data_IF_576135716789
#
_entry.id   IF_576135716789
#
_cell.length_a   1.000
_cell.length_b   1.000
_cell.length_c   1.000
_cell.angle_alpha   90.00
_cell.angle_beta   90.00
_cell.angle_gamma   90.00
#
_symmetry.space_group_name_H-M   'P 1'
#
loop_
_entity.id
_entity.type
_entity.pdbx_description
1 polymer ?
#
# COMPACT_ATOMS: atom_id res chain seq x y z
N UNK A 1 -16.63 54.44 47.62
CA UNK A 1 -17.60 53.58 46.62
C UNK A 1 -16.57 53.05 45.35
N UNK A 2 -15.55 52.48 45.04
CA UNK A 2 -14.28 52.59 43.96
C UNK A 2 -14.89 51.30 42.88
N UNK A 3 -15.50 52.00 41.99
CA UNK A 3 -15.37 51.09 41.06
C UNK A 3 -14.23 50.09 40.32
N UNK A 4 -14.14 49.09 40.61
CA UNK A 4 -13.62 48.52 39.69
C UNK A 4 -14.16 47.63 38.68
N UNK A 5 -13.39 48.63 37.66
CA UNK A 5 -13.52 48.08 36.14
C UNK A 5 -13.01 46.40 36.18
N UNK A 6 -13.64 45.49 35.70
CA UNK A 6 -12.82 44.12 35.21
C UNK A 6 -12.68 43.89 33.86
N UNK A 7 -11.55 44.42 33.31
CA UNK A 7 -10.91 43.79 32.08
C UNK A 7 -10.81 42.63 31.73
N UNK A 8 -11.42 42.24 30.84
CA UNK A 8 -11.78 40.49 30.47
C UNK A 8 -10.80 40.62 29.43
N UNK A 9 -9.50 40.40 29.97
CA UNK A 9 -8.33 40.30 28.58
C UNK A 9 -8.96 38.76 27.83
N UNK A 10 -9.30 38.43 27.04
CA UNK A 10 -9.56 37.25 26.23
C UNK A 10 -7.96 37.24 25.44
N UNK A 11 -7.54 36.05 25.88
CA UNK A 11 -6.31 35.37 25.73
C UNK A 11 -6.77 34.36 24.08
N UNK A 12 -6.07 34.89 23.29
CA UNK A 12 -6.34 33.68 22.22
C UNK A 12 -5.94 32.02 22.69
N UNK A 13 -6.88 31.03 23.00
CA UNK A 13 -6.08 29.74 23.32
C UNK A 13 -5.40 29.35 21.79
N UNK A 14 -4.48 29.76 21.61
CA UNK A 14 -3.92 29.06 20.69
C UNK A 14 -3.61 27.39 20.61
N UNK A 15 -4.64 26.19 19.93
CA UNK A 15 -4.98 25.44 19.75
C UNK A 15 -3.52 25.04 19.63
N UNK A 16 -2.67 23.95 20.40
CA UNK A 16 -0.88 23.63 20.15
C UNK A 16 -1.28 22.87 19.07
N UNK A 17 -0.43 22.90 18.06
CA UNK A 17 0.36 22.23 17.24
C UNK A 17 0.53 21.37 18.03
N UNK A 18 -0.28 19.99 17.49
CA UNK A 18 0.47 18.74 17.79
C UNK A 18 1.62 18.18 17.77
N UNK A 19 2.54 17.62 18.11
CA UNK A 19 3.60 17.12 17.79
C UNK A 19 3.93 15.76 17.08
N UNK A 20 4.11 16.74 15.87
CA UNK A 20 4.23 15.13 14.86
C UNK A 20 5.67 14.87 15.26
N UNK A 21 5.73 13.00 15.10
CA UNK A 21 6.41 12.40 15.44
C UNK A 21 6.88 11.46 14.40
N UNK A 22 8.10 11.62 14.19
CA UNK A 22 9.08 10.43 12.95
C UNK A 22 9.53 9.41 14.09
N UNK A 23 9.59 8.25 13.72
CA UNK A 23 10.34 7.33 14.95
C UNK A 23 10.86 6.23 13.79
N UNK A 24 12.13 6.09 13.86
CA UNK A 24 12.94 5.31 13.63
C UNK A 24 12.97 4.38 14.53
N UNK A 25 12.54 3.32 13.52
CA UNK A 25 12.50 1.98 14.57
C UNK A 25 14.03 0.96 14.08
N UNK A 26 14.51 1.32 14.51
CA UNK A 26 15.76 0.27 14.04
C UNK A 26 16.11 -0.94 14.52
N UNK A 27 15.72 -1.65 13.67
CA UNK A 27 15.58 -3.24 14.02
C UNK A 27 17.83 -4.50 13.99
N UNK A 28 17.68 -4.83 14.97
CA UNK A 28 19.11 -5.74 14.99
C UNK A 28 19.10 -6.33 13.36
N UNK A 29 19.75 -5.97 12.22
CA UNK A 29 19.73 -6.90 10.97
C UNK A 29 18.42 -5.64 9.93
N UNK A 30 18.68 -6.42 8.62
CA UNK A 30 17.70 -5.59 7.14
C UNK A 30 16.42 -6.13 8.10
N UNK A 31 15.31 -5.31 8.11
CA UNK A 31 14.05 -6.24 8.72
C UNK A 31 12.97 -4.96 7.34
N UNK A 32 12.50 -5.85 6.47
CA UNK A 32 11.40 -4.64 5.07
C UNK A 32 9.88 -5.58 5.74
N UNK A 33 9.41 -4.49 6.87
CA UNK A 33 7.97 -4.57 6.97
C UNK A 33 7.19 -4.92 5.30
N UNK A 34 6.57 -5.96 5.46
CA UNK A 34 5.18 -6.14 4.34
C UNK A 34 4.28 -6.40 4.20
N UNK A 35 3.54 -6.33 5.34
CA UNK A 35 1.97 -6.14 5.71
C UNK A 35 2.18 -5.38 7.03
N UNK A 36 0.78 -4.66 7.50
CA UNK A 36 0.86 -4.14 8.91
C UNK A 36 -0.83 -4.08 9.11
N UNK A 37 -1.60 -4.73 9.91
CA UNK A 37 -2.88 -4.63 10.77
C UNK A 37 -3.00 -3.90 11.67
N UNK A 38 -4.13 -2.74 11.98
CA UNK A 38 -4.64 -2.05 13.08
C UNK A 38 -5.24 -3.36 13.92
N UNK A 39 -5.00 -3.19 15.35
CA UNK A 39 -5.73 -3.93 16.08
C UNK A 39 -7.37 -2.98 16.99
N UNK A 40 -7.53 -3.67 17.60
CA UNK A 40 -9.09 -3.17 18.17
C UNK A 40 -8.49 -2.59 19.31
N UNK A 41 -7.43 -2.57 20.26
CA UNK A 41 -6.65 -2.04 20.71
C UNK A 41 -6.21 -0.71 20.34
N UNK A 42 -6.30 -0.53 19.63
CA UNK A 42 -5.20 0.80 18.60
C UNK A 42 -3.86 0.27 18.36
N UNK A 43 -3.24 -0.82 18.75
CA UNK A 43 -1.94 -0.94 17.93
C UNK A 43 -1.96 -1.75 16.98
N UNK A 44 -0.44 -1.91 16.43
CA UNK A 44 -0.19 -2.51 15.24
C UNK A 44 0.61 -3.81 15.67
N UNK A 45 -0.09 -4.80 13.99
CA UNK A 45 0.99 -6.30 14.15
C UNK A 45 1.53 -5.58 12.63
N UNK A 46 2.21 -6.41 12.59
CA UNK A 46 3.32 -6.55 11.13
C UNK A 46 3.78 -7.82 11.21
N UNK A 47 3.85 -8.07 9.78
CA UNK A 47 4.76 -8.89 9.04
C UNK A 47 5.75 -8.41 7.90
N UNK A 48 6.89 -8.87 8.39
CA UNK A 48 8.42 -8.79 7.75
C UNK A 48 9.24 -9.88 7.43
N UNK A 49 9.96 -9.48 6.90
CA UNK A 49 11.35 -10.64 6.67
C UNK A 49 12.56 -10.02 6.95
N UNK A 50 13.42 -10.72 7.67
CA UNK A 50 14.88 -10.63 7.70
C UNK A 50 15.81 -10.97 6.66
N UNK A 51 16.78 -10.75 6.10
CA UNK A 51 17.50 -11.31 5.33
C UNK A 51 18.73 -11.65 5.30
N UNK A 52 19.42 -12.49 6.25
CA UNK A 52 20.54 -13.19 6.34
C UNK A 52 21.32 -13.36 4.55
N UNK A 53 22.75 -13.00 4.52
CA UNK A 53 23.14 -12.92 3.06
C UNK A 53 23.35 -13.82 2.19
N UNK A 54 22.95 -15.23 2.51
CA UNK A 54 22.84 -16.31 1.64
C UNK A 54 21.51 -16.62 1.07
N UNK A 55 21.84 -16.66 -0.29
CA UNK A 55 20.16 -16.72 -1.07
C UNK A 55 18.88 -17.93 -0.81
N UNK A 56 19.15 -18.30 0.26
CA UNK A 56 17.83 -19.13 1.14
C UNK A 56 17.36 -19.10 2.52
N UNK A 57 17.87 -17.87 3.14
CA UNK A 57 17.65 -18.04 4.26
C UNK A 57 17.04 -16.53 4.81
N UNK A 58 15.70 -15.99 4.31
CA UNK A 58 15.05 -14.78 4.84
C UNK A 58 14.36 -15.45 6.14
N UNK A 59 14.03 -14.81 7.00
CA UNK A 59 13.36 -15.23 8.32
C UNK A 59 12.19 -14.86 8.35
N UNK A 60 10.85 -15.16 8.73
CA UNK A 60 9.58 -14.87 8.71
C UNK A 60 9.55 -13.61 9.92
N UNK A 61 9.13 -12.47 10.49
CA UNK A 61 8.88 -11.77 11.19
C UNK A 61 7.86 -11.59 11.71
N UNK A 62 7.30 -11.38 12.71
CA UNK A 62 6.26 -10.69 13.65
C UNK A 62 6.28 -9.79 14.34
N UNK A 63 5.77 -8.86 14.46
CA UNK A 63 6.27 -7.96 15.51
C UNK A 63 4.80 -6.92 15.60
N UNK A 64 4.42 -6.86 17.24
CA UNK A 64 3.66 -6.28 17.60
C UNK A 64 4.05 -4.78 18.22
N UNK A 65 2.82 -3.62 17.77
CA UNK A 65 3.39 -2.16 18.65
C UNK A 65 2.08 -1.80 18.91
N UNK A 66 2.51 -0.65 20.03
CA UNK A 66 0.94 -0.34 21.10
C UNK A 66 0.83 0.93 20.11
N UNK A 67 -0.29 1.61 20.28
CA UNK A 67 -0.87 2.30 19.74
C UNK A 67 0.46 3.66 19.28
N UNK A 68 1.38 3.72 19.68
CA UNK A 68 2.38 5.00 19.58
C UNK A 68 3.70 4.31 19.38
N UNK A 69 3.34 3.21 18.29
CA UNK A 69 4.45 2.25 17.35
C UNK A 69 5.47 1.90 18.32
N UNK A 70 5.48 1.50 19.86
CA UNK A 70 6.37 1.11 20.23
C UNK A 70 6.46 -0.17 20.37
N UNK A 71 7.39 -0.87 20.23
CA UNK A 71 7.42 -2.60 19.67
C UNK A 71 7.41 -3.06 21.19
N UNK A 72 5.94 -3.96 21.05
CA UNK A 72 5.96 -4.46 22.60
C UNK A 72 6.38 -6.62 22.59
N UNK A 73 6.99 -6.64 20.78
CA UNK A 73 7.32 -8.09 20.92
C UNK A 73 7.71 -7.71 19.52
N UNK A 74 8.76 -9.29 19.77
CA UNK A 74 9.34 -9.15 18.15
C UNK A 74 9.46 -10.77 17.92
N UNK A 75 9.24 -11.71 17.05
CA UNK A 75 9.29 -12.94 16.94
C UNK A 75 9.74 -13.48 15.50
N UNK A 76 10.81 -13.89 15.26
CA UNK A 76 11.11 -14.61 14.48
C UNK A 76 11.08 -15.74 14.05
N UNK A 77 10.79 -16.42 12.76
CA UNK A 77 10.32 -17.47 12.85
C UNK A 77 11.33 -18.40 11.21
N UNK A 78 11.95 -19.27 11.79
CA UNK A 78 12.70 -20.16 11.20
C UNK A 78 12.27 -21.41 10.67
N UNK A 79 11.64 -21.60 9.69
CA UNK A 79 10.84 -23.18 9.42
C UNK A 79 11.65 -23.45 8.74
N UNK A 80 13.37 -22.95 8.32
CA UNK A 80 14.19 -24.50 7.70
C UNK A 80 14.57 -24.14 6.24
N UNK A 81 13.99 -22.62 5.74
CA UNK A 81 13.59 -22.77 4.16
C UNK A 81 13.31 -21.53 3.67
N UNK A 82 13.13 -20.77 2.10
CA UNK A 82 12.81 -19.49 2.09
C UNK A 82 11.20 -18.96 2.74
N UNK A 83 11.34 -17.98 3.74
CA UNK A 83 9.77 -18.09 4.65
C UNK A 83 10.05 -16.71 4.53
N UNK A 84 8.92 -16.14 3.94
CA UNK A 84 8.13 -14.80 3.74
C UNK A 84 6.94 -14.15 3.70
N UNK A 85 6.72 -14.03 5.09
CA UNK A 85 5.34 -13.51 5.24
C UNK A 85 4.47 -12.31 4.52
N UNK A 86 3.38 -12.28 3.78
CA UNK A 86 3.40 -11.10 2.90
C UNK A 86 2.62 -10.45 3.11
N UNK A 87 1.27 -11.03 4.05
CA UNK A 87 0.00 -10.19 4.13
C UNK A 87 -0.62 -10.61 5.95
N UNK A 88 -1.17 -10.10 6.66
CA UNK A 88 -1.87 -10.06 7.72
C UNK A 88 -3.05 -9.68 8.12
N UNK A 89 -3.87 -10.53 8.54
CA UNK A 89 -5.16 -10.28 9.00
C UNK A 89 -5.76 -11.01 10.54
N UNK A 90 -6.11 -9.51 11.00
CA UNK A 90 -6.88 -9.74 12.39
C UNK A 90 -7.91 -10.71 12.35
N UNK A 91 -7.91 -11.95 13.20
CA UNK A 91 -9.29 -13.02 13.15
C UNK A 91 -9.99 -12.65 14.64
N UNK A 92 -10.66 -13.92 14.86
CA UNK A 92 -11.77 -13.67 16.27
C UNK A 92 -10.41 -14.22 17.32
N UNK A 93 -11.35 -13.37 18.39
CA UNK A 93 -10.78 -13.57 19.79
C UNK A 93 -9.00 -12.76 20.00
N UNK A 94 -9.06 -11.89 18.97
CA UNK A 94 -7.79 -10.75 18.66
C UNK A 94 -6.27 -12.08 18.33
N UNK A 95 -6.77 -13.60 17.59
CA UNK A 95 -5.82 -13.97 16.71
C UNK A 95 -5.80 -13.11 15.44
N UNK A 96 -4.62 -13.73 14.90
CA UNK A 96 -4.21 -13.02 13.47
C UNK A 96 -4.09 -14.49 12.65
N UNK A 97 -4.19 -13.72 11.39
CA UNK A 97 -3.82 -14.89 10.19
C UNK A 97 -2.80 -14.13 9.53
N UNK A 98 -2.24 -15.20 9.27
CA UNK A 98 -0.42 -14.69 8.21
C UNK A 98 -0.62 -15.47 6.76
N UNK A 99 -0.49 -14.92 6.01
CA UNK A 99 -0.24 -15.70 4.89
C UNK A 99 1.38 -15.36 4.31
N UNK A 100 1.61 -16.23 3.17
CA UNK A 100 2.87 -16.15 2.73
C UNK A 100 3.17 -17.08 1.68
N UNK A 101 4.64 -17.72 1.59
CA UNK A 101 5.39 -18.64 1.19
C UNK A 101 6.26 -19.39 1.97
N UNK A 102 5.99 -21.09 2.09
CA UNK A 102 7.03 -21.60 3.08
C UNK A 102 7.22 -22.70 1.57
N UNK A 103 8.13 -23.72 2.53
CA UNK A 103 8.74 -24.52 1.58
C UNK A 103 8.66 -25.94 2.32
N UNK A 104 8.31 -27.39 2.09
CA UNK A 104 8.19 -28.18 2.44
C UNK A 104 9.83 -28.95 3.08
N UNK A 105 10.27 -29.29 4.32
CA UNK A 105 11.13 -29.57 5.37
C UNK A 105 12.26 -30.71 4.21
N UNK A 106 12.75 -30.27 3.82
CA UNK A 106 14.09 -31.38 2.43
C UNK A 106 13.38 -31.49 1.59
N UNK A 107 12.67 -30.61 0.71
CA UNK A 107 12.18 -30.03 -0.55
C UNK A 107 13.03 -29.06 -1.41
N UNK A 108 13.04 -29.01 -2.51
CA UNK A 108 12.81 -27.34 -3.14
C UNK A 108 11.21 -27.03 -3.38
N UNK A 109 10.28 -27.22 -3.00
CA UNK A 109 9.06 -26.88 -3.30
C UNK A 109 8.54 -26.15 -2.90
N UNK A 110 8.50 -24.69 -2.81
CA UNK A 110 7.66 -23.64 -2.07
C UNK A 110 6.09 -23.67 -2.37
N UNK A 111 5.04 -23.98 -1.38
CA UNK A 111 4.16 -23.94 -1.69
C UNK A 111 3.21 -22.46 -0.78
N UNK A 112 2.10 -21.86 -1.13
CA UNK A 112 1.22 -21.17 -0.47
C UNK A 112 0.92 -21.65 1.66
N UNK A 113 1.17 -20.87 1.92
CA UNK A 113 0.90 -21.10 3.59
C UNK A 113 -0.31 -20.21 4.21
N UNK A 114 -0.91 -20.36 5.09
CA UNK A 114 -1.28 -19.99 5.89
C UNK A 114 -1.21 -20.46 7.65
N UNK A 115 -1.25 -19.06 8.37
CA UNK A 115 -0.69 -19.36 9.95
C UNK A 115 -1.80 -18.91 10.18
N UNK A 116 -2.04 -19.14 11.52
CA UNK A 116 -2.88 -18.86 12.49
C UNK A 116 -2.11 -18.76 13.71
N UNK A 117 -2.19 -17.48 14.23
CA UNK A 117 -1.47 -17.33 15.31
C UNK A 117 -2.52 -16.84 17.03
N UNK A 118 -1.67 -16.92 17.71
CA UNK A 118 -2.62 -16.13 19.13
C UNK A 118 -2.49 -14.50 19.19
N UNK A 119 -2.49 -14.39 20.39
CA UNK A 119 -2.86 -12.40 20.49
C UNK A 119 -1.43 -12.05 21.29
N UNK A 120 -0.27 -13.58 21.51
CA UNK A 120 1.28 -13.36 22.19
C UNK A 120 2.11 -13.47 21.14
N UNK A 121 1.30 -13.90 19.82
CA UNK A 121 2.08 -14.45 18.44
C UNK A 121 2.97 -15.41 18.69
N UNK A 122 2.26 -16.82 19.23
CA UNK A 122 2.39 -17.81 19.62
C UNK A 122 1.45 -18.90 18.18
N UNK A 123 2.22 -19.41 17.70
CA UNK A 123 1.40 -20.51 16.59
C UNK A 123 0.55 -21.37 17.05
N UNK A 124 -0.55 -21.12 16.88
CA UNK A 124 -1.95 -22.17 17.05
C UNK A 124 -2.42 -23.41 15.73
N UNK A 125 -1.78 -23.38 14.89
CA UNK A 125 -1.78 -23.66 13.38
C UNK A 125 -1.16 -23.55 12.17
N UNK A 126 -0.70 -24.24 11.77
CA UNK A 126 0.07 -24.10 10.29
C UNK A 126 -0.35 -25.22 9.19
N UNK A 127 -0.88 -24.57 8.15
CA UNK A 127 -1.41 -25.42 6.69
C UNK A 127 -0.40 -24.81 5.50
N UNK A 128 -0.25 -25.98 4.96
CA UNK A 128 0.29 -25.15 3.11
C UNK A 128 -0.96 -26.07 2.39
N UNK A 129 -0.85 -24.90 1.28
CA UNK A 129 -1.68 -25.25 0.29
C UNK A 129 -0.74 -25.67 -0.78
N UNK A 130 -1.17 -26.56 -2.00
CA UNK A 130 -0.16 -26.58 -3.34
C UNK A 130 1.41 -26.80 -2.51
N UNK A 131 1.62 -28.14 -3.36
CA UNK A 131 3.33 -28.18 -2.63
C UNK A 131 4.13 -27.97 -4.70
N UNK A 132 3.51 -27.09 -5.47
CA UNK A 132 4.35 -26.90 -6.58
C UNK A 132 4.13 -25.30 -7.08
N UNK A 133 5.48 -24.71 -7.98
CA UNK A 133 5.53 -23.82 -8.51
C UNK A 133 5.75 -22.45 -7.97
N UNK A 134 6.27 -22.26 -6.56
CA UNK A 134 6.39 -20.50 -6.14
C UNK A 134 5.84 -20.06 -5.39
N UNK A 135 4.69 -20.94 -5.40
CA UNK A 135 2.71 -20.03 -5.03
C UNK A 135 3.07 -19.31 -3.71
N UNK A 136 2.58 -18.73 -3.81
CA UNK A 136 2.73 -17.29 -2.29
C UNK A 136 1.01 -16.43 -2.20
N UNK A 137 0.75 -16.51 -1.35
CA UNK A 137 -0.51 -16.33 -0.41
C UNK A 137 -0.29 -14.64 -0.32
N UNK A 138 -0.51 -14.02 -1.00
CA UNK A 138 -0.78 -12.61 -1.16
C UNK A 138 -2.11 -11.75 -0.43
N UNK A 139 -3.39 -12.10 -0.20
CA UNK A 139 -4.26 -11.29 0.87
C UNK A 139 -5.14 -12.89 1.31
N UNK A 140 -5.24 -12.33 2.58
CA UNK A 140 -6.46 -13.16 3.57
C UNK A 140 -7.45 -12.76 4.00
N UNK A 141 -8.72 -13.48 4.09
CA UNK A 141 -10.01 -12.61 4.04
C UNK A 141 -10.94 -13.83 5.11
N UNK A 142 -10.89 -13.18 6.53
CA UNK A 142 -11.82 -13.77 7.31
C UNK A 142 -12.89 -13.33 7.49
N UNK A 143 -13.74 -14.72 6.76
CA UNK A 143 -15.32 -13.77 6.64
C UNK A 143 -15.97 -14.14 8.07
N UNK A 144 -15.24 -14.40 8.52
CA UNK A 144 -16.43 -14.87 10.49
C UNK A 144 -17.54 -15.62 11.25
N UNK A 145 -17.42 -16.25 9.51
CA UNK A 145 -18.57 -17.60 9.45
C UNK A 145 -17.78 -18.56 9.59
N UNK A 146 -16.37 -18.39 9.29
CA UNK A 146 -15.72 -20.26 9.76
C UNK A 146 -14.89 -20.11 8.46
N UNK A 147 -15.21 -19.35 7.34
CA UNK A 147 -14.46 -19.86 5.86
C UNK A 147 -13.58 -18.67 6.01
N UNK A 148 -12.33 -18.68 5.28
CA UNK A 148 -11.13 -18.46 5.09
C UNK A 148 -10.91 -17.73 3.79
N UNK A 149 -10.84 -17.05 3.13
CA UNK A 149 -10.18 -16.82 2.01
C UNK A 149 -9.05 -16.33 1.54
N UNK A 150 -7.92 -17.21 0.95
CA UNK A 150 -6.72 -16.85 0.44
C UNK A 150 -6.25 -16.36 -0.98
N UNK A 151 -6.23 -15.78 -1.56
CA UNK A 151 -5.45 -15.10 -2.76
C UNK A 151 -4.24 -15.43 -3.36
N UNK A 152 -4.14 -16.35 -4.08
CA UNK A 152 -3.08 -16.80 -4.23
C UNK A 152 -2.02 -16.62 -5.93
N UNK A 153 -1.11 -15.96 -5.77
CA UNK A 153 -0.10 -16.01 -6.45
C UNK A 153 0.50 -17.11 -6.63
N UNK A 154 0.18 -17.30 -8.37
CA UNK A 154 1.08 -18.58 -8.88
C UNK A 154 2.38 -18.35 -9.06
N UNK A 155 3.20 -19.26 -9.41
CA UNK A 155 4.69 -19.31 -9.22
C UNK A 155 5.39 -19.10 -10.92
N UNK A 156 3.98 -20.31 -11.55
CA UNK A 156 4.07 -20.30 -12.84
C UNK A 156 3.76 -19.02 -13.73
N UNK A 157 4.49 -18.52 -14.13
CA UNK A 157 4.11 -17.32 -15.05
C UNK A 157 3.49 -17.43 -16.14
N UNK A 158 2.07 -16.76 -16.49
CA UNK A 158 1.40 -17.11 -17.15
C UNK A 158 -0.15 -17.44 -16.68
N UNK A 159 -0.09 -18.13 -15.41
CA UNK A 159 -1.39 -19.04 -14.62
C UNK A 159 -2.42 -18.09 -13.97
N UNK A 160 -3.65 -18.04 -14.47
CA UNK A 160 -4.59 -17.15 -13.24
C UNK A 160 -4.14 -16.96 -11.76
N UNK A 161 -4.77 -15.93 -11.39
CA UNK A 161 -4.80 -16.21 -9.94
C UNK A 161 -5.64 -17.82 -9.18
N UNK A 162 -5.14 -18.03 -8.41
CA UNK A 162 -6.07 -19.07 -7.67
C UNK A 162 -6.72 -18.47 -6.05
N UNK A 163 -7.83 -18.78 -5.78
CA UNK A 163 -8.69 -18.68 -4.59
C UNK A 163 -8.38 -19.93 -4.03
N UNK A 164 -8.16 -19.96 -2.83
CA UNK A 164 -8.26 -21.09 -1.49
C UNK A 164 -9.18 -20.51 -0.93
N UNK A 165 -10.20 -21.75 -0.50
CA UNK A 165 -11.13 -21.41 0.83
C UNK A 165 -11.00 -22.46 1.40
N UNK A 166 -10.72 -22.25 2.88
CA UNK A 166 -10.85 -23.47 4.12
C UNK A 166 -11.41 -23.12 5.23
N UNK A 167 -11.71 -23.59 5.99
CA UNK A 167 -12.55 -23.88 7.14
C UNK A 167 -12.03 -22.54 8.37
N UNK A 168 -12.65 -22.80 9.43
CA UNK A 168 -11.19 -22.15 10.26
C UNK A 168 -10.55 -22.81 11.05
N UNK A 169 -10.26 -24.20 11.18
CA UNK A 169 -8.95 -24.71 11.38
C UNK A 169 -7.96 -24.99 10.26
N UNK A 170 -8.20 -24.22 8.88
CA UNK A 170 -7.28 -24.23 7.47
C UNK A 170 -7.46 -25.59 7.49
N UNK A 171 -8.64 -26.46 7.29
CA UNK A 171 -8.83 -27.70 6.19
C UNK A 171 -9.03 -26.78 4.46
N UNK A 172 -8.36 -27.30 3.47
CA UNK A 172 -9.55 -26.97 2.42
C UNK A 172 -10.70 -27.63 2.22
N UNK A 173 -11.51 -26.70 1.80
CA UNK A 173 -12.87 -26.97 1.22
C UNK A 173 -12.93 -26.87 -0.17
N UNK A 174 -12.46 -25.65 -0.37
CA UNK A 174 -12.66 -25.74 -2.38
C UNK A 174 -11.68 -24.60 -2.86
N UNK A 175 -11.36 -24.47 -4.40
CA UNK A 175 -10.52 -23.98 -4.84
C UNK A 175 -10.90 -23.41 -6.44
N UNK A 176 -10.83 -22.10 -6.55
CA UNK A 176 -11.16 -21.92 -8.18
C UNK A 176 -9.98 -20.82 -8.81
N UNK A 177 -10.01 -20.99 -10.00
CA UNK A 177 -9.05 -19.90 -10.95
C UNK A 177 -9.82 -18.68 -11.33
N UNK A 178 -9.34 -17.63 -11.12
CA UNK A 178 -9.93 -15.93 -11.70
C UNK A 178 -8.98 -16.21 -12.78
N UNK A 179 -9.93 -17.01 -13.87
CA UNK A 179 -9.45 -16.61 -15.57
C UNK A 179 -9.71 -15.93 -16.10
N UNK A 180 -9.06 -15.26 -16.77
CA UNK A 180 -9.18 -14.31 -17.95
C UNK A 180 -10.00 -14.87 -19.36
N UNK A 181 -10.62 -13.94 -20.08
CA UNK A 181 -10.99 -14.38 -21.66
C UNK A 181 -10.10 -15.14 -22.80
N UNK A 182 -10.33 -15.59 -23.34
CA UNK A 182 -9.70 -16.41 -24.47
C UNK A 182 -8.23 -16.12 -24.93
N UNK A 183 -8.17 -15.03 -25.25
CA UNK A 183 -6.99 -13.93 -25.52
C UNK A 183 -5.97 -13.33 -24.64
N UNK A 184 -5.94 -13.71 -23.15
CA UNK A 184 -5.25 -12.87 -22.31
C UNK A 184 -4.87 -14.24 -21.47
N UNK A 185 -3.10 -13.89 -21.46
CA UNK A 185 -2.30 -14.72 -20.22
C UNK A 185 -1.36 -13.87 -19.27
N UNK A 186 -0.74 -14.39 -18.43
CA UNK A 186 -0.16 -13.98 -17.20
C UNK A 186 -1.11 -13.00 -16.52
N UNK A 187 -2.23 -13.39 -15.98
CA UNK A 187 -2.79 -12.95 -14.58
C UNK A 187 -1.93 -12.64 -13.43
N UNK A 188 -1.10 -12.19 -13.29
CA UNK A 188 -0.25 -11.74 -11.57
C UNK A 188 -1.38 -10.62 -11.17
N UNK A 189 -1.76 -11.38 -9.73
CA UNK A 189 -2.40 -10.72 -8.67
C UNK A 189 -1.19 -10.61 -7.97
N UNK A 190 -1.58 -9.33 -7.69
CA UNK A 190 -0.43 -8.00 -6.47
C UNK A 190 -1.10 -7.81 -5.62
N UNK A 191 -2.22 -7.41 -5.84
CA UNK A 191 -3.46 -6.69 -4.62
C UNK A 191 -4.78 -7.62 -4.33
N UNK A 192 -5.00 -7.55 -3.20
CA UNK A 192 -6.59 -8.01 -2.92
C UNK A 192 -7.24 -6.71 -1.40
N UNK A 193 -8.27 -7.29 -2.04
CA UNK A 193 -9.14 -6.63 -0.69
C UNK A 193 -10.57 -6.34 -0.28
N UNK A 194 -11.04 -7.09 1.18
CA UNK A 194 -12.42 -7.18 1.43
C UNK A 194 -12.92 -6.09 1.52
N UNK A 195 -13.98 -6.26 0.72
CA UNK A 195 -15.21 -5.61 0.52
C UNK A 195 -16.62 -5.93 1.84
N UNK A 196 -16.23 -6.94 2.40
CA UNK A 196 -16.75 -7.82 3.97
C UNK A 196 -16.99 -9.23 3.46
N UNK A 197 -18.04 -9.75 4.26
CA UNK A 197 -17.83 -11.38 3.76
C UNK A 197 -18.63 -11.64 2.82
N UNK A 198 -18.18 -12.62 1.94
CA UNK A 198 -18.22 -13.37 0.34
C UNK A 198 -18.21 -12.28 -0.32
N UNK A 199 -17.13 -11.43 -0.26
CA UNK A 199 -17.37 -10.30 -1.14
C UNK A 199 -15.52 -9.28 -1.20
N UNK A 200 -14.98 -10.01 -1.98
CA UNK A 200 -13.81 -9.39 -2.42
C UNK A 200 -13.40 -9.13 -3.16
N UNK A 201 -12.02 -8.42 -3.50
CA UNK A 201 -11.56 -7.77 -4.57
C UNK A 201 -10.17 -7.86 -4.94
N UNK A 202 -9.54 -8.24 -6.26
CA UNK A 202 -8.31 -8.71 -6.67
C UNK A 202 -7.88 -7.69 -7.38
N UNK A 203 -6.63 -7.08 -8.06
CA UNK A 203 -6.21 -6.66 -8.91
C UNK A 203 -4.76 -7.10 -9.09
N UNK A 204 -4.68 -6.61 -10.47
CA UNK A 204 -3.00 -7.25 -10.78
C UNK A 204 -3.05 -6.98 -12.34
N UNK A 205 -1.85 -7.44 -12.81
CA UNK A 205 -1.81 -7.16 -14.23
C UNK A 205 -2.33 -8.64 -15.35
N UNK A 206 -2.54 -8.07 -16.71
CA UNK A 206 -2.70 -8.94 -16.92
C UNK A 206 -1.85 -8.53 -18.84
N UNK A 207 -1.57 -9.69 -19.78
CA UNK A 207 -1.04 -9.20 -21.15
C UNK A 207 -2.22 -9.76 -21.87
N UNK A 208 -2.31 -9.34 -22.67
CA UNK A 208 -2.94 -9.17 -24.23
C UNK A 208 -2.00 -9.60 -25.03
N UNK A 209 -2.43 -10.68 -25.50
CA UNK A 209 -1.33 -11.79 -26.51
C UNK A 209 -1.47 -11.13 -27.72
N UNK A 210 -2.78 -10.27 -28.18
CA UNK A 210 -2.82 -9.71 -29.08
C UNK A 210 -2.23 -8.49 -29.39
N UNK A 211 -2.02 -7.73 -28.59
CA UNK A 211 -1.34 -6.40 -28.93
C UNK A 211 -0.23 -6.16 -28.19
N UNK A 212 0.18 -7.53 -27.58
CA UNK A 212 1.31 -7.05 -26.83
C UNK A 212 1.52 -6.57 -25.43
N UNK A 213 0.58 -5.43 -25.32
CA UNK A 213 0.56 -4.66 -24.04
C UNK A 213 0.05 -5.06 -23.08
N UNK A 214 0.64 -4.76 -21.68
CA UNK A 214 0.40 -5.29 -20.67
C UNK A 214 -0.83 -3.69 -20.22
N UNK A 215 -1.94 -4.84 -19.36
CA UNK A 215 -3.34 -4.27 -19.02
C UNK A 215 -3.43 -4.19 -17.45
N UNK A 216 -3.73 -3.06 -16.42
CA UNK A 216 -4.24 -3.62 -15.14
C UNK A 216 -5.64 -4.50 -15.32
N UNK A 217 -5.79 -5.40 -14.78
CA UNK A 217 -7.00 -6.14 -14.13
C UNK A 217 -7.42 -5.80 -12.62
N UNK A 218 -9.27 -5.87 -12.60
CA UNK A 218 -9.94 -5.89 -11.91
C UNK A 218 -11.15 -7.42 -11.60
N UNK A 219 -11.00 -7.78 -10.54
CA UNK A 219 -11.94 -8.80 -10.45
C UNK A 219 -12.63 -8.16 -8.93
N UNK A 220 -13.79 -8.93 -8.87
CA UNK A 220 -15.06 -9.45 -8.10
C UNK A 220 -14.87 -10.89 -7.70
N UNK A 221 -14.92 -11.48 -6.57
CA UNK A 221 -14.70 -12.27 -6.29
C UNK A 221 -15.92 -13.02 -4.63
N UNK A 222 -16.88 -14.22 -4.75
CA UNK A 222 -16.95 -14.44 -4.01
C UNK A 222 -16.48 -15.53 -3.31
N UNK A 223 -16.95 -16.62 -2.41
CA UNK A 223 -16.61 -17.43 -1.86
C UNK A 223 -16.82 -18.61 -2.89
N UNK A 224 -18.17 -18.40 -3.79
CA UNK A 224 -18.37 -19.47 -4.58
C UNK A 224 -18.00 -19.34 -6.25
N UNK A 225 -17.55 -17.92 -6.62
CA UNK A 225 -17.21 -17.69 -7.87
C UNK A 225 -16.61 -16.24 -7.91
N UNK A 226 -16.14 -15.89 -9.35
CA UNK A 226 -15.69 -14.49 -9.74
C UNK A 226 -17.58 -13.89 -10.07
N UNK A 227 -17.46 -12.67 -9.90
CA UNK A 227 -18.64 -12.09 -10.13
C UNK A 227 -18.63 -11.21 -11.27
N UNK A 228 -17.45 -10.68 -11.43
CA UNK A 228 -17.18 -9.57 -11.96
C UNK A 228 -15.42 -9.79 -12.86
N UNK A 229 -14.65 -9.67 -13.83
CA UNK A 229 -13.77 -9.36 -13.97
C UNK A 229 -13.62 -8.34 -14.91
N UNK A 230 -12.55 -6.90 -14.81
CA UNK A 230 -12.40 -5.93 -16.17
C UNK A 230 -11.06 -6.01 -16.37
N UNK A 231 -10.22 -5.59 -17.45
CA UNK A 231 -9.28 -5.07 -18.24
C UNK A 231 -9.48 -3.41 -17.96
N UNK A 232 -8.46 -2.77 -17.84
CA UNK A 232 -8.12 -1.41 -18.03
C UNK A 232 -6.72 -0.97 -19.40
N UNK A 233 -7.41 -1.08 -20.25
CA UNK A 233 -6.46 -0.53 -21.39
C UNK A 233 -6.29 1.35 -21.28
N UNK A 234 -5.02 1.80 -20.91
CA UNK A 234 -4.64 2.73 -21.06
C UNK A 234 -4.17 3.55 -22.72
N UNK A 235 -4.20 2.47 -23.79
CA UNK A 235 -3.80 2.77 -24.84
C UNK A 235 -2.06 2.66 -24.65
N UNK A 236 -1.40 2.62 -23.32
CA UNK A 236 -0.39 2.40 -22.76
C UNK A 236 -0.15 1.00 -21.90
N UNK A 237 1.33 0.74 -22.16
CA UNK A 237 1.60 -0.34 -21.17
C UNK A 237 1.30 -0.10 -19.41
N UNK A 238 0.78 -1.00 -19.08
CA UNK A 238 0.25 -0.66 -17.71
C UNK A 238 1.24 -1.70 -16.90
N UNK A 239 2.40 -1.19 -15.60
CA UNK A 239 3.37 -2.11 -15.60
C UNK A 239 2.06 -3.13 -14.24
N UNK A 240 2.60 -2.58 -13.21
CA UNK A 240 1.65 -3.90 -11.66
C UNK A 240 1.02 -2.71 -11.35
N UNK A 241 -0.37 -3.24 -11.06
CA UNK A 241 -1.13 -2.95 -10.44
C UNK A 241 -1.10 -3.33 -8.54
N UNK A 242 -0.27 -2.47 -7.93
CA UNK A 242 0.11 -2.50 -7.04
C UNK A 242 -0.68 -2.77 -5.58
N UNK A 243 -2.08 -2.36 -5.64
CA UNK A 243 -2.51 -2.21 -4.37
C UNK A 243 -4.27 -1.45 -4.75
N UNK A 244 -5.14 -1.85 -3.93
CA UNK A 244 -6.98 -1.99 -3.90
C UNK A 244 -7.30 -1.75 -2.39
N UNK A 245 -7.61 -0.43 -2.71
CA UNK A 245 -8.57 -0.11 -1.08
C UNK A 245 -10.20 -0.24 -1.34
N UNK A 246 -10.82 -1.02 -0.37
CA UNK A 246 -12.44 -0.54 -1.10
C UNK A 246 -12.62 0.97 0.24
N UNK A 247 -13.09 1.72 -0.55
CA UNK A 247 -12.89 3.01 0.61
C UNK A 247 -14.99 3.01 0.94
N UNK A 248 -14.96 3.93 1.71
CA UNK A 248 -16.00 4.20 3.10
C UNK A 248 -17.58 4.26 2.08
N UNK A 249 -17.27 4.82 0.91
CA UNK A 249 -18.75 4.71 0.00
C UNK A 249 -19.25 3.30 -0.68
N UNK A 250 -17.88 2.22 -0.15
CA UNK A 250 -18.10 1.04 -1.21
C UNK A 250 -17.24 0.88 -2.60
N UNK A 251 -16.77 1.96 -3.07
CA UNK A 251 -16.23 1.95 -4.31
C UNK A 251 -14.93 1.61 -4.32
N UNK A 252 -14.18 1.09 -5.08
CA UNK A 252 -12.64 0.89 -5.02
C UNK A 252 -11.67 2.00 -5.23
N UNK A 253 -10.42 2.13 -5.11
CA UNK A 253 -9.51 3.03 -4.81
C UNK A 253 -8.07 1.65 -5.31
N UNK A 254 -7.70 2.28 -6.67
CA UNK A 254 -6.75 1.23 -6.94
C UNK A 254 -5.49 1.62 -7.56
N UNK A 255 -4.12 1.26 -7.45
CA UNK A 255 -3.09 1.85 -7.73
C UNK A 255 -2.52 1.20 -8.56
N UNK A 256 -1.00 2.04 -9.63
CA UNK A 256 -0.06 0.83 -9.93
C UNK A 256 0.96 1.92 -11.21
N UNK A 257 1.22 1.66 -11.65
CA UNK A 257 2.68 2.46 -12.84
C UNK A 257 1.66 2.05 -13.69
N UNK A 258 1.85 2.92 -15.07
CA UNK A 258 1.65 2.78 -16.75
C UNK A 258 3.06 3.42 -17.04
N UNK A 259 3.47 3.37 -18.05
CA UNK A 259 4.17 4.35 -19.15
C UNK A 259 3.79 5.61 -18.89
N UNK A 260 4.68 6.62 -18.93
CA UNK A 260 4.24 8.02 -18.68
C UNK A 260 3.73 8.72 -20.39
N UNK A 261 3.12 9.25 -20.14
CA UNK A 261 2.60 9.71 -21.10
C UNK A 261 3.95 10.84 -22.04
N UNK A 262 4.11 11.38 -23.40
CA UNK A 262 4.57 12.16 -24.09
C UNK A 262 6.41 11.22 -23.34
N UNK A 263 6.34 10.43 -22.44
CA UNK A 263 8.02 10.02 -22.17
C UNK A 263 7.73 7.92 -22.12
N UNK A 264 8.07 7.51 -23.33
CA UNK A 264 7.91 6.27 -23.29
C UNK A 264 8.96 5.49 -22.20
N UNK A 265 9.69 6.02 -21.85
CA UNK A 265 11.05 5.29 -21.36
C UNK A 265 10.72 5.32 -19.89
N UNK A 266 9.61 6.23 -19.13
CA UNK A 266 9.69 6.52 -18.06
C UNK A 266 7.50 5.76 -17.30
N UNK A 267 7.98 5.67 -16.46
CA UNK A 267 6.71 5.41 -15.79
C UNK A 267 6.22 6.56 -14.65
N UNK A 268 4.35 6.88 -15.33
CA UNK A 268 4.00 7.50 -14.06
C UNK A 268 3.00 6.63 -12.77
N UNK A 269 2.46 7.07 -11.89
CA UNK A 269 1.61 6.57 -10.95
C UNK A 269 0.29 6.77 -11.57
N UNK A 270 -0.53 5.48 -11.96
CA UNK A 270 -1.69 5.62 -11.96
C UNK A 270 -2.45 5.62 -10.67
N UNK A 271 -3.94 6.44 -10.80
CA UNK A 271 -4.62 6.50 -9.61
C UNK A 271 -6.28 6.23 -10.60
N UNK A 272 -6.97 5.41 -9.76
CA UNK A 272 -7.96 5.11 -10.37
C UNK A 272 -9.07 4.70 -9.16
N UNK A 273 -10.52 5.78 -9.21
CA UNK A 273 -11.43 4.98 -8.66
C UNK A 273 -12.77 4.10 -9.52
N UNK A 274 -12.90 3.37 -9.28
CA UNK A 274 -13.65 2.17 -9.55
C UNK A 274 -15.32 1.82 -9.03
N UNK A 275 -16.20 2.01 -9.94
CA UNK A 275 -17.37 1.47 -9.42
C UNK A 275 -17.19 -0.32 -8.66
N UNK A 276 -17.35 -0.54 -7.32
CA UNK A 276 -17.10 -1.50 -7.09
C UNK A 276 -18.25 -2.83 -7.56
N UNK A 277 -19.76 -2.32 -7.64
CA UNK A 277 -20.34 -3.28 -8.23
C UNK A 277 -20.14 -3.37 -10.32
N UNK A 278 -20.44 -3.46 -10.73
CA UNK A 278 -19.55 -3.08 -12.12
C UNK A 278 -18.58 -3.26 -12.80
N UNK A 279 -17.22 -2.44 -11.93
CA UNK A 279 -15.70 -2.40 -12.41
C UNK A 279 -15.55 -1.02 -13.17
N UNK A 280 -16.93 -0.48 -13.50
CA UNK A 280 -16.67 0.98 -14.15
C UNK A 280 -15.66 1.76 -13.85
N UNK A 281 -14.44 2.68 -14.06
CA UNK A 281 -13.98 3.80 -13.69
C UNK A 281 -14.99 4.27 -13.52
N UNK A 282 -14.70 5.52 -12.32
CA UNK A 282 -15.70 6.24 -11.95
C UNK A 282 -14.85 7.59 -12.65
N UNK A 283 -13.34 7.82 -12.21
CA UNK A 283 -12.66 8.63 -12.70
C UNK A 283 -10.63 7.86 -12.12
N UNK A 284 -9.64 8.19 -12.94
CA UNK A 284 -9.18 7.96 -13.05
C UNK A 284 -7.54 9.28 -13.64
N UNK A 285 -6.12 9.44 -13.03
CA UNK A 285 -5.56 10.31 -12.55
C UNK A 285 -4.43 9.34 -13.16
N UNK A 286 -3.46 10.11 -14.10
CA UNK A 286 -1.96 10.22 -13.76
C UNK A 286 -1.02 11.04 -13.20
N UNK A 287 -0.46 10.61 -11.85
CA UNK A 287 0.56 11.42 -11.16
C UNK A 287 1.90 11.07 -12.34
N UNK A 288 2.20 12.15 -12.08
CA UNK A 288 4.17 12.32 -12.57
C UNK A 288 4.75 13.87 -12.30
N UNK A 289 6.28 13.31 -11.98
CA UNK A 289 7.22 14.49 -11.51
C UNK A 289 7.64 15.09 -12.65
N UNK A 290 8.29 15.12 -13.61
CA UNK A 290 8.70 15.58 -14.78
C UNK A 290 8.80 14.54 -15.70
N UNK A 291 8.94 15.17 -16.99
CA UNK A 291 9.00 14.32 -18.07
C UNK A 291 10.27 13.00 -18.15
N UNK A 292 11.04 13.57 -17.12
CA UNK A 292 12.68 12.40 -17.28
C UNK A 292 12.47 11.92 -15.86
N UNK A 293 11.51 11.52 -15.11
CA UNK A 293 11.72 10.95 -13.61
C UNK A 293 10.53 9.63 -13.99
N UNK A 294 10.28 8.87 -13.32
CA UNK A 294 9.77 7.72 -12.69
C UNK A 294 9.07 7.90 -11.72
N UNK A 295 7.60 7.49 -11.46
CA UNK A 295 6.82 7.48 -10.19
C UNK A 295 6.25 6.37 -10.28
N UNK A 296 5.84 5.75 -9.14
CA UNK A 296 5.62 4.37 -9.27
C UNK A 296 4.64 4.71 -7.77
N UNK A 297 3.20 4.57 -7.85
CA UNK A 297 2.23 4.12 -6.52
C UNK A 297 2.13 2.66 -6.27
N UNK A 298 2.21 2.30 -5.48
CA UNK A 298 2.51 1.22 -4.54
C UNK A 298 1.51 0.83 -3.41
N UNK A 299 1.01 1.44 -3.14
CA UNK A 299 -0.22 1.66 -2.01
C UNK A 299 -1.38 2.89 -2.08
N UNK A 300 -2.85 2.84 -1.99
CA UNK A 300 -3.96 3.34 -1.48
C UNK A 300 -4.34 3.54 -0.47
N UNK A 301 -4.77 5.05 0.11
CA UNK A 301 -5.68 4.65 1.47
C UNK A 301 -6.70 5.75 1.36
N UNK A 302 -7.79 5.73 2.50
CA UNK A 302 -8.32 6.77 2.70
C UNK A 302 -8.33 6.62 4.06
N UNK A 303 -8.87 7.98 4.43
CA UNK A 303 -8.96 8.85 5.80
C UNK A 303 -9.96 8.60 6.20
N UNK A 304 -10.43 8.89 7.63
CA UNK A 304 -11.66 9.08 8.53
C UNK A 304 -12.34 10.42 7.58
N UNK A 305 -12.10 11.24 7.09
CA UNK A 305 -12.46 12.55 6.16
C UNK A 305 -12.60 12.14 4.53
N UNK A 306 -12.54 11.54 4.51
CA UNK A 306 -12.78 10.87 2.81
C UNK A 306 -11.89 11.26 1.98
N UNK A 307 -10.67 11.87 2.55
CA UNK A 307 -9.34 12.49 1.75
C UNK A 307 -8.26 11.07 1.20
N UNK A 308 -7.86 10.82 -0.22
CA UNK A 308 -7.42 9.73 -0.87
C UNK A 308 -5.92 10.02 -0.80
N UNK A 309 -5.01 8.88 -0.49
CA UNK A 309 -3.77 8.93 -0.92
C UNK A 309 -3.40 7.76 -1.83
N UNK A 310 -2.28 8.06 -2.66
CA UNK A 310 -1.24 7.70 -3.33
C UNK A 310 0.18 7.48 -2.73
N UNK A 311 0.40 6.52 -2.62
CA UNK A 311 2.22 6.52 -2.70
C UNK A 311 2.92 5.76 -2.93
N UNK A 312 4.29 5.93 -3.03
CA UNK A 312 5.05 5.01 -3.36
C UNK A 312 6.51 5.76 -3.78
N UNK A 313 7.43 5.71 -4.64
CA UNK A 313 8.33 6.07 -5.06
C UNK A 313 8.36 7.05 -6.02
N UNK A 314 9.20 7.96 -6.10
CA UNK A 314 9.76 9.02 -7.46
C UNK A 314 10.96 8.65 -7.50
N UNK A 315 11.54 9.13 -8.89
CA UNK A 315 13.10 9.03 -8.95
C UNK A 315 13.01 10.86 -9.12
N UNK A 316 14.45 11.27 -8.76
CA UNK A 316 14.94 12.64 -8.37
C UNK A 316 16.30 12.85 -9.11
N UNK A 317 16.62 14.18 -9.32
CA UNK A 317 17.69 14.20 -9.23
C UNK A 317 18.99 13.49 -8.48
N UNK A 318 18.16 13.45 -7.37
CA UNK A 318 19.18 13.53 -5.86
C UNK A 318 18.95 11.75 -5.62
N UNK A 319 18.11 10.78 -6.38
CA UNK A 319 17.80 9.43 -5.97
C UNK A 319 16.83 9.07 -6.59
N UNK A 320 15.94 8.21 -5.51
CA UNK A 320 14.82 7.56 -5.27
C UNK A 320 14.54 8.43 -3.85
N UNK A 321 13.23 8.82 -4.06
CA UNK A 321 12.74 9.39 -3.00
C UNK A 321 11.10 9.09 -2.84
N UNK A 322 10.91 8.38 -1.02
CA UNK A 322 9.30 8.34 -1.29
C UNK A 322 8.55 9.43 -1.77
N UNK A 323 6.85 9.45 -2.17
CA UNK A 323 6.59 10.25 -1.98
C UNK A 323 5.01 9.70 -1.78
N UNK A 324 4.26 10.63 -1.23
CA UNK A 324 2.88 10.87 -1.01
C UNK A 324 2.19 11.80 -1.52
N UNK A 325 1.41 11.30 -2.30
CA UNK A 325 0.02 12.21 -3.39
C UNK A 325 -1.52 12.35 -2.25
N UNK A 326 -1.45 13.05 -1.65
CA UNK A 326 -3.07 13.37 -1.01
C UNK A 326 -4.13 14.17 -2.00
N UNK A 327 -5.17 13.39 -2.22
CA UNK A 327 -6.37 14.27 -2.71
C UNK A 327 -8.12 14.03 -2.26
N UNK A 328 -8.60 15.08 -2.88
CA UNK A 328 -10.09 14.73 -2.82
C UNK A 328 -10.57 13.22 -3.16
N UNK A 329 -11.79 13.25 -2.48
CA UNK A 329 -12.82 11.62 -3.43
C UNK A 329 -13.01 12.10 -4.27
N UNK A 330 -12.80 12.88 -5.63
CA UNK A 330 -13.02 12.79 -6.91
C UNK A 330 -11.37 12.86 -7.78
N UNK A 331 -10.67 12.71 -6.92
CA UNK A 331 -9.20 12.63 -7.35
C UNK A 331 -8.19 13.79 -7.79
N UNK A 332 -8.97 15.05 -7.37
CA UNK A 332 -8.08 16.50 -7.13
C UNK A 332 -6.96 16.11 -6.37
N UNK A 333 -5.82 16.14 -7.06
CA UNK A 333 -4.29 16.87 -5.90
C UNK A 333 -4.75 17.83 -4.92
N UNK A 334 -4.87 17.59 -3.94
CA UNK A 334 -4.71 18.75 -2.86
C UNK A 334 -3.44 19.20 -2.73
N UNK A 335 -2.38 17.82 -2.32
CA UNK A 335 -0.99 18.30 -2.36
C UNK A 335 -0.20 16.75 -2.88
N UNK A 336 0.97 17.02 -3.45
CA UNK A 336 2.07 15.81 -3.57
C UNK A 336 3.38 16.22 -3.02
N UNK A 337 3.78 15.29 -2.19
CA UNK A 337 5.42 15.79 -1.39
C UNK A 337 6.15 14.23 -1.72
N UNK A 338 7.56 14.87 -1.57
CA UNK A 338 8.93 13.69 -1.84
C UNK A 338 9.26 13.78 0.04
N UNK A 339 9.45 12.74 0.15
CA UNK A 339 10.01 12.04 1.55
C UNK A 339 11.60 11.70 1.21
N UNK A 340 12.55 12.08 1.72
CA UNK A 340 14.18 11.51 1.36
C UNK A 340 15.31 12.18 2.14
N UNK A 341 16.20 11.44 2.47
CA UNK A 341 17.44 11.98 2.80
C UNK A 341 18.75 11.24 2.28
N UNK A 342 18.52 9.99 1.27
CA UNK A 342 19.13 8.91 1.11
C UNK A 342 18.82 8.79 -0.41
N UNK A 343 20.00 8.11 -1.04
CA UNK A 343 19.79 7.61 -2.30
C UNK A 343 19.15 6.74 -2.88
N UNK A 344 18.16 6.11 -1.87
CA UNK A 344 17.17 5.18 -2.12
C UNK A 344 16.13 5.10 -1.29
N UNK A 345 14.85 5.80 -1.10
CA UNK A 345 13.80 5.70 -0.38
C UNK A 345 12.25 5.27 -0.99
N UNK A 346 11.45 4.73 -0.15
CA UNK A 346 10.45 3.90 -0.72
C UNK A 346 8.97 3.72 0.41
N UNK A 347 7.87 5.00 0.15
CA UNK A 347 6.95 4.26 0.81
C UNK A 347 6.43 3.06 0.74
N UNK A 348 6.00 2.42 1.46
CA UNK A 348 5.27 0.48 1.05
C UNK A 348 3.98 0.91 1.77
N UNK A 349 3.79 1.35 2.61
CA UNK A 349 2.62 1.36 3.30
C UNK A 349 1.84 2.51 4.12
N UNK A 350 0.47 2.66 4.52
CA UNK A 350 0.05 3.42 5.00
C UNK A 350 -1.29 3.26 5.79
N UNK A 351 -1.36 3.35 7.03
CA UNK A 351 -2.50 3.30 7.46
C UNK A 351 -3.33 4.94 8.31
N UNK A 352 -4.42 4.36 8.40
CA UNK A 352 -4.56 5.71 9.00
C UNK A 352 -4.94 5.71 10.85
N UNK A 353 -3.70 6.78 11.56
CA UNK A 353 -4.09 6.47 12.94
C UNK A 353 -4.54 7.22 14.00
N UNK A 354 -5.97 7.61 13.39
CA UNK A 354 -6.66 8.61 14.29
C UNK A 354 -6.92 9.65 14.42
N UNK A 355 -7.76 10.92 14.24
CA UNK A 355 -7.80 12.07 14.43
C UNK A 355 -7.15 12.46 13.20
N UNK A 356 -7.13 11.91 11.96
CA UNK A 356 -7.27 12.03 10.46
C UNK A 356 -5.65 12.28 10.20
N UNK A 357 -4.77 11.75 10.88
CA UNK A 357 -3.02 11.31 11.09
C UNK A 357 -2.74 9.93 9.97
N UNK A 358 -2.10 10.13 8.94
CA UNK A 358 -1.20 8.80 8.36
C UNK A 358 -0.47 8.47 8.73
N UNK A 359 0.00 6.86 8.83
CA UNK A 359 1.02 6.51 9.54
C UNK A 359 1.80 6.08 8.00
N UNK A 360 2.84 6.50 7.28
CA UNK A 360 3.41 5.88 6.07
C UNK A 360 4.98 5.44 7.12
N UNK A 361 5.17 4.00 6.49
CA UNK A 361 6.39 3.01 6.45
C UNK A 361 6.77 3.38 5.29
N UNK A 362 8.59 3.06 5.37
CA UNK A 362 9.41 3.13 3.97
C UNK A 362 10.81 2.29 4.45
N UNK A 363 11.56 2.31 3.24
CA UNK A 363 12.82 1.74 3.54
C UNK A 363 13.57 2.88 3.10
N UNK A 364 14.67 2.56 4.11
CA UNK A 364 16.28 3.59 3.80
C UNK A 364 17.30 2.73 2.98
N UNK A 365 17.36 3.13 2.06
CA UNK A 365 18.60 2.85 1.42
C UNK A 365 18.45 0.97 1.36
N UNK A 366 20.01 0.52 0.88
CA UNK A 366 20.18 -1.12 0.54
C UNK A 366 20.30 -1.62 2.03
N UNK A 367 20.79 -1.08 2.88
CA UNK A 367 21.17 -1.13 4.60
C UNK A 367 20.72 -1.05 5.48
N UNK A 368 19.65 -0.11 5.51
CA UNK A 368 18.81 0.54 6.53
C UNK A 368 17.58 -0.37 6.82
N UNK A 369 17.09 -0.38 8.27
CA UNK A 369 15.87 -1.02 8.78
C UNK A 369 14.78 -0.12 8.11
N UNK A 370 13.39 -0.06 8.17
CA UNK A 370 12.17 0.22 7.78
C UNK A 370 12.14 1.53 8.74
N UNK A 371 11.57 2.61 8.80
CA UNK A 371 11.55 3.39 8.68
C UNK A 371 9.33 4.03 9.37
N UNK A 372 9.27 4.95 10.22
CA UNK A 372 7.97 4.85 10.02
C UNK A 372 7.92 6.49 10.28
N UNK A 373 7.07 7.35 9.51
CA UNK A 373 7.04 8.80 9.29
C UNK A 373 5.39 8.76 9.66
N UNK A 374 5.18 9.63 11.06
CA UNK A 374 3.36 10.45 10.95
C UNK A 374 3.72 11.13 10.50
N UNK A 375 2.80 11.75 9.47
CA UNK A 375 2.84 12.88 8.79
C UNK A 375 1.34 13.80 8.97
N UNK A 376 1.12 14.94 9.66
CA UNK A 376 0.28 15.61 9.16
C UNK A 376 -0.51 15.37 8.07
N UNK A 377 -2.29 15.89 8.42
CA UNK A 377 -3.23 16.04 7.61
C UNK A 377 -2.45 16.69 5.96
N UNK A 378 -1.49 17.88 6.74
CA UNK A 378 -0.91 18.69 5.33
C UNK A 378 0.22 18.32 4.95
N UNK A 379 1.02 16.71 5.17
CA UNK A 379 1.98 16.16 4.80
C UNK A 379 3.24 16.98 5.43
N UNK A 380 2.82 17.64 6.59
CA UNK A 380 4.09 18.06 7.49
C UNK A 380 4.81 16.89 7.74
N UNK A 381 5.99 16.65 7.86
CA UNK A 381 7.02 15.93 8.97
C UNK A 381 7.80 17.05 9.85
N UNK A 382 8.17 16.49 11.13
CA UNK A 382 8.87 17.41 12.15
C UNK A 382 10.22 17.14 11.84
N UNK A 383 10.87 17.58 9.81
CA UNK A 383 12.22 17.57 9.79
C UNK A 383 12.23 18.91 9.57
N UNK A 384 12.39 19.53 11.06
CA UNK A 384 13.59 20.78 10.84
C UNK A 384 14.73 19.93 11.82
N UNK A 385 15.73 20.22 11.56
CA UNK A 385 17.08 20.65 11.86
C UNK A 385 17.89 19.11 11.88
N UNK A 386 18.28 18.32 11.09
CA UNK A 386 19.76 17.40 10.88
C UNK A 386 19.76 18.12 9.64
N UNK A 387 21.13 18.30 9.38
CA UNK A 387 22.08 19.09 8.09
C UNK A 387 22.17 18.00 7.07
N UNK A 388 20.77 17.85 6.01
CA UNK A 388 20.29 17.13 5.00
C UNK A 388 18.75 17.20 4.78
N UNK A 389 18.36 17.77 4.12
CA UNK A 389 16.75 18.20 4.47
C UNK A 389 16.32 17.51 3.77
N UNK A 390 14.98 17.15 4.50
CA UNK A 390 13.79 16.62 3.69
C UNK A 390 13.24 17.67 2.40
N UNK A 391 13.03 17.80 1.11
CA UNK A 391 12.98 18.81 0.45
C UNK A 391 11.50 18.10 -0.36
N UNK A 392 10.41 19.06 0.33
CA UNK A 392 9.01 18.70 -0.48
C UNK A 392 8.86 19.12 -1.52
N UNK A 393 9.13 19.24 -2.84
CA UNK A 393 8.46 20.10 -4.09
C UNK A 393 7.10 19.31 -4.65
N UNK A 394 6.33 20.57 -4.85
CA UNK A 394 5.06 20.22 -5.70
C UNK A 394 5.32 19.50 -6.93
N UNK A 395 4.93 18.11 -7.18
CA UNK A 395 4.70 17.24 -7.95
C UNK A 395 3.54 17.98 -9.39
N UNK A 396 4.49 18.51 -10.64
CA UNK A 396 3.72 18.82 -11.39
C UNK A 396 2.60 18.07 -12.16
N UNK A 397 1.27 18.48 -11.34
CA UNK A 397 0.11 17.33 -12.26
C UNK A 397 0.22 17.88 -13.71
N UNK A 398 -0.12 16.77 -14.29
CA UNK A 398 -0.93 17.25 -15.67
C UNK A 398 -2.03 16.49 -15.53
N UNK A 399 -3.43 16.46 -15.50
CA UNK A 399 -4.42 15.82 -15.22
C UNK A 399 -5.01 15.45 -16.90
N UNK A 400 -4.54 14.44 -17.08
CA UNK A 400 -5.18 13.08 -18.09
C UNK A 400 -6.34 11.92 -17.71
N UNK A 401 -7.23 12.82 -18.30
CA UNK A 401 -8.16 11.46 -18.64
C UNK A 401 -8.00 10.59 -19.37
N UNK A 402 -7.54 8.87 -19.66
CA UNK A 402 -7.29 8.66 -20.38
C UNK A 402 -8.43 8.57 -21.64
N UNK A 403 -8.74 8.09 -22.65
CA UNK A 403 -9.46 7.38 -23.59
C UNK A 403 -9.68 6.53 -23.44
N UNK A 404 -10.57 6.05 -22.49
CA UNK A 404 -11.15 4.77 -22.51
C UNK A 404 -11.56 4.64 -24.25
N UNK A 405 -11.07 3.55 -24.85
CA UNK A 405 -11.77 3.13 -26.16
C UNK A 405 -12.34 2.09 -26.47
N UNK A 406 -13.53 1.97 -26.57
CA UNK A 406 -14.98 1.48 -26.14
C UNK A 406 -15.37 0.97 -24.66
N UNK A 407 -15.84 1.59 -24.12
CA UNK A 407 -17.34 2.36 -24.29
C UNK A 407 -17.14 3.83 -24.16
N UNK A 408 -17.66 4.42 -25.32
CA UNK A 408 -17.04 5.24 -25.95
C UNK A 408 -18.21 6.25 -26.25
N UNK A 409 -18.80 7.56 -26.33
CA UNK A 409 -17.86 9.17 -26.80
C UNK A 409 -18.29 10.12 -26.31
N UNK A 410 -17.56 11.07 -26.59
CA UNK A 410 -17.53 12.24 -26.18
C UNK A 410 -17.72 13.23 -24.67
N UNK A 411 -16.57 13.94 -24.16
CA UNK A 411 -16.83 15.30 -23.80
C UNK A 411 -15.36 16.14 -23.44
N UNK A 412 -15.28 17.33 -24.36
CA UNK A 412 -14.50 18.33 -23.75
C UNK A 412 -13.61 18.97 -23.01
N UNK A 413 -12.32 19.56 -23.00
CA UNK A 413 -11.41 19.90 -22.10
C UNK A 413 -12.13 21.46 -21.69
N UNK A 414 -11.33 21.51 -20.24
CA UNK A 414 -11.71 23.21 -19.74
C UNK A 414 -10.37 23.26 -19.12
N UNK A 415 -9.75 24.01 -19.18
CA UNK A 415 -7.93 24.55 -19.32
C UNK A 415 -8.52 26.65 -18.55
N UNK A 416 -7.70 26.55 -17.10
CA UNK A 416 -7.37 27.93 -16.93
C UNK A 416 -6.25 27.83 -15.90
N UNK A 417 -5.49 28.46 -15.45
CA UNK A 417 -4.34 29.46 -15.91
C UNK A 417 -2.98 29.08 -15.31
N UNK A 418 -1.80 29.56 -16.07
CA UNK A 418 -0.63 30.01 -15.67
C UNK A 418 -0.07 31.11 -14.70
N UNK A 419 0.22 30.67 -13.96
CA UNK A 419 1.14 31.85 -12.87
C UNK A 419 2.43 31.18 -12.25
N UNK A 420 2.94 31.50 -12.60
CA UNK A 420 4.91 31.82 -12.38
C UNK A 420 4.97 32.84 -11.08
N UNK A 421 5.73 32.54 -9.88
CA UNK A 421 6.79 33.73 -9.93
C UNK A 421 7.56 32.94 -8.70
N UNK A 422 9.46 33.21 -8.92
CA UNK A 422 10.61 32.85 -7.77
C UNK A 422 10.18 33.74 -6.70
N UNK A 423 10.72 33.01 -5.62
CA UNK A 423 11.57 33.54 -4.86
C UNK A 423 12.58 33.50 -4.12
N UNK A 424 13.87 32.95 -3.68
CA UNK A 424 14.64 32.68 -2.77
C UNK A 424 15.54 33.68 -1.64
N UNK A 425 15.89 33.51 -0.53
CA UNK A 425 16.80 33.39 0.67
C UNK A 425 16.22 34.32 1.97
N UNK A 426 16.65 33.67 2.37
CA UNK A 426 17.43 33.92 4.47
C UNK A 426 16.38 33.98 5.22
N UNK A 427 16.91 33.94 6.72
CA UNK A 427 17.91 33.06 7.04
C UNK A 427 17.56 32.44 8.72
N UNK A 428 18.18 32.12 9.29
CA UNK A 428 18.06 31.34 10.58
C UNK A 428 17.18 32.01 11.90
N UNK A 429 17.25 30.87 13.11
CA UNK A 429 17.99 31.07 14.35
C UNK A 429 16.97 30.03 15.50
N UNK A 430 17.77 29.12 15.74
CA UNK A 430 18.15 27.72 16.79
C UNK A 430 17.18 27.97 17.98
N UNK A 431 17.26 26.34 18.48
CA UNK A 431 16.76 25.94 19.85
C UNK A 431 17.92 25.00 20.12
N UNK A 432 17.88 25.20 21.39
CA UNK A 432 19.04 24.59 22.31
C UNK A 432 18.37 23.36 22.72
N UNK A 433 18.57 22.21 22.81
CA UNK A 433 19.72 20.75 23.13
C UNK A 433 19.20 20.31 24.82
N UNK A 434 18.99 18.88 24.36
CA UNK A 434 19.25 17.82 25.97
C UNK A 434 17.76 18.04 26.59
N UNK A 435 17.96 16.56 27.37
CA UNK A 435 18.01 15.07 26.81
C UNK A 435 16.89 14.39 26.45
#
# INVERSE_FOLDING_TARGET
MKNLSLLLLLFPLFLSAQMVFQKEITFNGNIGITDMAKLPDEGFLATAFTSNATLDSTRAVLIRFDSLLQPLWCKSFNMQAKDDFRCITPSDNGNFLVGGTSRYEFSNENGCTLFKFDVDGNVLWHKMYDGSYDDATIGIFDGGSGTIDMVVRKGVTGSPAKIIQTDAAGNLMNDYSVETTNSLSGVLPDCAATGGTDNHYIGGTALNETTGKYMFFLARITDASVTWYKEYDFDRDAGYLYDVAVLADGEILATGNITSENSPNNNSAAVMKVNAGTGNIIWAKEIKQSNDYNITSYEVAENSNGELFAMGRANTDFGVEGYVCKMDASGNVIWAREYGDGPYENIGFAREVGGNRMLFSGKMGSDQGPYFIQADVDGSTPCLTSLLGCVSSDISETIYSPAIILDNPDLTAVSLPLTTNNLNLGENVVCSGIV
#
